data_IF_981777078458
#
_entry.id   IF_981777078458
#
_cell.length_a   1.000
_cell.length_b   1.000
_cell.length_c   1.000
_cell.angle_alpha   90.00
_cell.angle_beta   90.00
_cell.angle_gamma   90.00
#
_symmetry.space_group_name_H-M   'P 1'
#
loop_
_entity.id
_entity.type
_entity.pdbx_description
1 polymer ?
#
# COMPACT_ATOMS: atom_id res chain seq x y z
N UNK A 1 38.25 10.10 14.28
CA UNK A 1 36.46 9.87 15.27
C UNK A 1 36.66 7.94 15.40
N UNK A 2 36.36 8.04 17.13
CA UNK A 2 36.74 6.41 17.21
C UNK A 2 35.83 5.57 16.93
N UNK A 3 36.22 4.91 15.50
CA UNK A 3 35.08 3.68 14.85
C UNK A 3 34.58 2.76 15.54
N UNK A 4 34.99 2.16 16.88
CA UNK A 4 34.11 1.44 17.77
C UNK A 4 32.90 1.61 18.13
N UNK A 5 33.12 3.01 18.78
CA UNK A 5 31.64 3.82 18.94
C UNK A 5 30.65 4.78 18.04
N UNK A 6 31.30 5.02 16.96
CA UNK A 6 30.71 5.22 16.07
C UNK A 6 29.79 3.83 15.51
N UNK A 7 30.10 3.02 15.25
CA UNK A 7 29.63 1.85 14.87
C UNK A 7 28.09 1.24 15.57
N UNK A 8 28.95 1.10 17.12
CA UNK A 8 27.83 1.42 18.01
C UNK A 8 26.92 2.35 18.14
N UNK A 9 26.72 2.81 17.87
CA UNK A 9 25.97 4.64 17.72
C UNK A 9 24.87 4.13 16.54
N UNK A 10 25.49 3.65 15.36
CA UNK A 10 25.01 3.17 14.18
C UNK A 10 24.10 2.03 14.32
N UNK A 11 24.47 1.09 15.11
CA UNK A 11 23.56 0.30 15.47
C UNK A 11 22.80 0.06 15.93
N UNK A 12 22.44 1.30 17.24
CA UNK A 12 21.27 1.54 17.97
C UNK A 12 20.46 2.91 17.16
N UNK A 13 21.00 3.59 16.23
CA UNK A 13 20.15 4.59 15.59
C UNK A 13 19.42 3.57 14.24
N UNK A 14 19.52 2.61 14.28
CA UNK A 14 18.85 1.36 12.84
C UNK A 14 17.94 1.00 13.66
N UNK A 15 18.48 0.35 15.07
CA UNK A 15 17.63 -0.85 15.30
C UNK A 15 16.15 0.86 16.31
N UNK A 16 16.68 1.69 16.67
CA UNK A 16 15.23 2.56 16.91
C UNK A 16 14.59 2.88 15.68
N UNK A 17 15.49 3.10 14.85
CA UNK A 17 14.21 3.41 13.67
C UNK A 17 13.62 2.62 12.84
N UNK A 18 14.16 1.20 13.06
CA UNK A 18 13.20 0.09 12.45
C UNK A 18 12.24 -0.14 13.60
N UNK A 19 12.39 -0.14 14.92
CA UNK A 19 10.97 -0.09 16.29
C UNK A 19 10.08 1.12 15.92
N UNK A 20 10.71 2.22 15.50
CA UNK A 20 9.59 3.31 15.01
C UNK A 20 8.99 2.87 13.44
N UNK A 21 9.69 2.23 12.77
CA UNK A 21 8.85 1.79 11.46
C UNK A 21 8.17 0.81 11.47
N UNK A 22 7.90 -0.25 12.58
CA UNK A 22 7.64 -1.13 12.82
C UNK A 22 6.40 -0.53 13.44
N UNK A 23 6.39 0.20 14.74
CA UNK A 23 5.55 0.90 15.53
C UNK A 23 4.50 2.09 14.16
N UNK A 24 4.55 2.31 13.48
CA UNK A 24 4.39 3.05 12.43
C UNK A 24 3.32 2.51 11.34
N UNK A 25 3.77 1.33 10.93
CA UNK A 25 3.11 0.34 10.02
C UNK A 25 2.09 -0.29 10.71
N UNK A 26 2.38 -0.84 12.22
CA UNK A 26 0.73 -1.58 12.87
C UNK A 26 0.18 -0.71 13.08
N UNK A 27 0.20 0.47 12.78
CA UNK A 27 -0.97 1.55 13.28
C UNK A 27 -1.14 1.85 14.18
N UNK A 28 0.17 1.62 14.99
CA UNK A 28 0.10 2.24 16.83
C UNK A 28 0.01 3.69 16.79
N UNK A 29 0.52 4.34 15.45
CA UNK A 29 0.15 5.87 15.06
C UNK A 29 -0.81 6.34 14.63
N UNK A 30 -1.55 5.37 14.18
CA UNK A 30 -3.09 6.12 13.56
C UNK A 30 -3.99 7.05 14.58
N UNK A 31 -3.58 6.67 16.37
CA UNK A 31 -4.17 8.26 17.06
C UNK A 31 -3.75 9.41 17.39
N UNK A 32 -2.35 9.36 16.34
CA UNK A 32 -1.62 10.91 16.56
C UNK A 32 -1.76 11.03 14.80
N UNK A 33 -2.54 10.63 14.25
CA UNK A 33 -2.92 11.13 12.94
C UNK A 33 -1.62 10.85 12.08
N UNK A 34 -1.09 9.88 12.54
CA UNK A 34 0.76 9.82 12.19
C UNK A 34 0.26 8.42 11.04
N UNK A 35 -0.08 7.57 11.13
CA UNK A 35 -0.70 6.61 10.52
C UNK A 35 -0.57 6.32 8.99
N UNK A 36 -0.05 4.70 8.65
CA UNK A 36 -0.32 5.00 7.27
C UNK A 36 -2.30 5.09 6.93
N UNK A 37 -1.90 5.74 5.84
CA UNK A 37 -2.98 6.02 5.13
C UNK A 37 -3.44 4.12 4.46
N UNK A 38 -4.70 3.56 4.92
CA UNK A 38 -4.59 2.57 4.32
C UNK A 38 -5.35 2.91 2.96
N UNK A 39 -4.78 1.84 2.34
CA UNK A 39 -5.24 2.25 0.99
C UNK A 39 -5.93 0.81 0.44
N UNK A 40 -7.77 1.33 0.89
CA UNK A 40 -8.70 -0.31 0.68
C UNK A 40 -8.50 0.23 -0.97
N UNK A 41 -8.69 -0.82 -1.74
CA UNK A 41 -8.37 -1.00 -2.95
C UNK A 41 -9.39 0.09 -3.51
N UNK A 42 -9.31 1.69 -4.13
CA UNK A 42 -10.62 2.38 -4.31
C UNK A 42 -11.01 2.24 -5.55
N UNK A 43 -10.43 1.54 -6.42
CA UNK A 43 -10.43 2.08 -7.91
C UNK A 43 -10.94 0.77 -8.70
N UNK A 44 -11.16 -0.05 -8.21
CA UNK A 44 -11.78 -1.42 -9.09
C UNK A 44 -13.86 -0.70 -9.05
N UNK A 45 -14.40 -0.61 -8.28
CA UNK A 45 -15.92 0.01 -8.43
C UNK A 45 -16.21 1.02 -9.31
N UNK A 46 -15.06 2.10 -9.30
CA UNK A 46 -15.95 3.30 -10.28
C UNK A 46 -14.94 2.87 -11.72
N UNK A 47 -14.17 2.15 -11.90
CA UNK A 47 -13.56 1.80 -13.44
C UNK A 47 -14.00 0.57 -13.81
N UNK A 48 -14.69 0.17 -12.92
CA UNK A 48 -15.45 -1.35 -13.41
C UNK A 48 -16.02 -0.89 -14.90
N UNK A 49 -15.61 -1.74 -15.96
CA UNK A 49 -16.20 -1.95 -17.36
C UNK A 49 -17.88 -1.87 -16.92
N UNK A 50 -18.61 -0.97 -16.88
CA UNK A 50 -20.45 -0.86 -17.06
C UNK A 50 -21.11 -1.93 -17.20
N UNK A 51 -20.82 -3.36 -16.94
CA UNK A 51 -21.49 -4.63 -17.44
C UNK A 51 -22.91 -3.97 -18.34
N UNK A 52 -24.11 -2.97 -17.88
CA UNK A 52 -25.08 -2.77 -18.36
C UNK A 52 -24.77 -2.08 -19.46
N UNK A 53 -23.49 -1.57 -19.82
CA UNK A 53 -23.25 -1.12 -21.19
C UNK A 53 -22.72 -2.33 -22.46
N UNK A 54 -22.68 -3.72 -21.87
CA UNK A 54 -22.15 -4.33 -22.80
C UNK A 54 -23.46 -4.88 -23.74
N UNK A 55 -23.57 -4.21 -24.72
CA UNK A 55 -24.57 -5.36 -26.04
C UNK A 55 -23.88 -6.46 -26.66
N UNK A 56 -24.96 -7.70 -26.46
CA UNK A 56 -24.23 -8.57 -26.92
C UNK A 56 -24.59 -8.42 -28.40
N UNK A 57 -23.89 -8.59 -29.25
CA UNK A 57 -23.75 -8.27 -30.69
C UNK A 57 -24.08 -9.81 -31.08
N UNK A 58 -25.08 -10.49 -31.77
CA UNK A 58 -25.08 -11.73 -32.58
C UNK A 58 -23.92 -12.22 -33.76
N UNK A 59 -23.15 -13.67 -33.68
CA UNK A 59 -22.22 -13.44 -34.17
C UNK A 59 -22.70 -13.41 -35.58
N UNK A 60 -21.99 -12.82 -36.49
CA UNK A 60 -22.20 -13.13 -38.16
C UNK A 60 -22.37 -14.15 -39.03
N UNK A 61 -22.71 -15.60 -38.05
CA UNK A 61 -22.83 -16.29 -38.87
C UNK A 61 -24.02 -17.20 -38.87
N UNK A 62 -25.25 -16.50 -38.63
CA UNK A 62 -26.79 -17.09 -38.37
C UNK A 62 -27.24 -16.40 -40.41
N UNK A 63 -26.37 -15.76 -41.68
CA UNK A 63 -26.65 -15.70 -42.64
C UNK A 63 -26.15 -16.40 -43.39
N UNK A 64 -26.69 -17.50 -43.71
CA UNK A 64 -27.14 -18.67 -44.37
C UNK A 64 -28.67 -18.45 -45.07
#
# INVERSE_FOLDING_TARGET
>A
MNSKHFWRNVVFALAAINLLFWAWNSGSLHFLGLGPKPVQEPHRIENQVDPELLQIKPAASEAR
#
